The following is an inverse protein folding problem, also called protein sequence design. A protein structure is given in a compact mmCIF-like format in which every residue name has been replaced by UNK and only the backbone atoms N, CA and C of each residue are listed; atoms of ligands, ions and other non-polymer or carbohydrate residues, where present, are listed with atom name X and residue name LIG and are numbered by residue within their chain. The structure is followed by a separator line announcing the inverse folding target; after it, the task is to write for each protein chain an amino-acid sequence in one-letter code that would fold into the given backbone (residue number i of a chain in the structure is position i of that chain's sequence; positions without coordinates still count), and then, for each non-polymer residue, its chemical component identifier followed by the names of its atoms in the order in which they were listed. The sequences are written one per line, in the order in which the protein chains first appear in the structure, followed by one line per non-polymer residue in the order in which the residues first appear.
data_IF_107057928854
#
_entry.id   IF_107057928854
#
_cell.length_a   1.000
_cell.length_b   1.000
_cell.length_c   1.000
_cell.angle_alpha   90.00
_cell.angle_beta   90.00
_cell.angle_gamma   90.00
#
_symmetry.space_group_name_H-M   'P 1'
#
loop_
_entity.id
_entity.type
_entity.pdbx_description
1 polymer ?
#
# COMPACT_ATOMS: atom_id res chain seq x y z
N UNK A 1 -4.93 -13.86 -26.51
CA UNK A 1 -3.76 -13.96 -27.49
C UNK A 1 -3.04 -12.90 -26.99
N UNK A 2 -1.93 -12.83 -26.24
CA UNK A 2 -0.93 -11.70 -25.30
C UNK A 2 -2.20 -11.23 -25.13
N UNK A 3 -1.33 -9.36 -25.25
CA UNK A 3 -2.67 -8.61 -24.78
C UNK A 3 -3.82 -8.00 -25.96
N UNK A 4 -4.60 -9.15 -26.70
CA UNK A 4 -5.95 -9.48 -27.02
C UNK A 4 -7.11 -9.95 -26.61
N UNK A 5 -8.04 -9.52 -25.80
CA UNK A 5 -9.40 -10.37 -25.26
C UNK A 5 -9.75 -11.41 -26.67
N UNK A 6 -9.58 -11.01 -27.61
CA UNK A 6 -10.46 -12.40 -28.88
C UNK A 6 -9.18 -12.89 -29.51
N UNK A 7 -9.73 -14.31 -29.86
CA UNK A 7 -8.53 -15.02 -30.94
C UNK A 7 -8.53 -14.49 -31.98
N UNK A 8 -6.79 -14.67 -32.60
CA UNK A 8 -7.09 -14.38 -34.13
C UNK A 8 -6.87 -15.77 -34.81
N UNK A 9 -7.09 -15.63 -36.21
CA UNK A 9 -6.85 -16.60 -37.51
C UNK A 9 -5.26 -16.10 -37.55
N UNK A 10 -4.55 -17.19 -37.44
CA UNK A 10 -2.81 -16.38 -37.55
C UNK A 10 -2.48 -17.35 -39.26
N UNK A 11 -2.24 -17.30 -39.87
CA UNK A 11 -1.54 -17.79 -41.01
C UNK A 11 0.01 -18.86 -40.20
N UNK A 12 0.80 -19.58 -41.28
CA UNK A 12 1.77 -20.31 -40.64
C UNK A 12 2.75 -19.27 -40.81
N UNK A 13 3.19 -18.18 -40.98
CA UNK A 13 4.31 -17.56 -40.79
C UNK A 13 3.73 -16.52 -39.46
N UNK A 14 2.63 -16.21 -39.29
CA UNK A 14 2.08 -15.37 -38.48
C UNK A 14 2.26 -16.36 -37.23
N UNK A 15 1.81 -17.43 -37.35
CA UNK A 15 2.11 -18.34 -35.99
C UNK A 15 3.55 -18.53 -35.44
N UNK A 16 4.35 -18.59 -37.15
CA UNK A 16 6.05 -18.89 -36.17
C UNK A 16 6.36 -17.46 -35.32
N UNK A 17 5.98 -15.98 -35.91
CA UNK A 17 6.01 -15.20 -35.40
C UNK A 17 5.58 -15.25 -34.02
N UNK A 18 4.20 -15.34 -33.89
CA UNK A 18 3.49 -15.28 -32.43
C UNK A 18 4.66 -16.44 -31.26
N UNK A 19 4.73 -17.70 -31.60
CA UNK A 19 5.13 -18.58 -31.22
C UNK A 19 6.61 -18.56 -30.96
N UNK A 20 7.78 -17.71 -31.39
CA UNK A 20 8.74 -17.16 -31.18
C UNK A 20 8.48 -15.80 -29.89
N UNK A 21 7.61 -14.97 -30.50
CA UNK A 21 7.20 -13.84 -29.42
C UNK A 21 7.24 -14.66 -27.88
N UNK A 22 5.90 -15.57 -28.02
CA UNK A 22 5.41 -16.16 -26.30
C UNK A 22 6.88 -16.94 -26.07
N UNK A 23 7.61 -17.29 -26.90
CA UNK A 23 8.38 -18.18 -26.29
C UNK A 23 9.90 -17.31 -25.52
N UNK A 24 9.87 -16.02 -25.92
CA UNK A 24 10.79 -15.43 -25.65
C UNK A 24 10.60 -13.57 -25.57
N UNK A 25 9.14 -13.48 -24.66
CA UNK A 25 8.90 -12.44 -24.48
C UNK A 25 10.03 -11.48 -23.94
N UNK A 26 10.85 -12.13 -22.86
CA UNK A 26 11.90 -10.64 -21.64
C UNK A 26 12.65 -10.33 -23.13
N UNK A 27 13.11 -11.00 -23.97
CA UNK A 27 14.06 -11.04 -25.24
C UNK A 27 13.48 -9.58 -26.43
N UNK A 28 12.40 -10.18 -26.61
CA UNK A 28 11.42 -9.60 -27.77
C UNK A 28 11.03 -8.05 -27.53
N UNK A 29 11.15 -7.46 -25.97
CA UNK A 29 10.67 -6.11 -25.68
C UNK A 29 11.80 -5.20 -25.54
N UNK A 30 12.97 -5.86 -26.01
CA UNK A 30 14.28 -4.72 -26.34
C UNK A 30 14.71 -4.77 -27.69
N UNK A 31 14.19 -5.89 -28.29
CA UNK A 31 14.25 -6.11 -29.93
C UNK A 31 14.15 -4.96 -30.77
N UNK A 32 14.95 -4.51 -32.18
CA UNK A 32 14.84 -4.06 -33.01
C UNK A 32 14.00 -4.83 -33.81
N UNK A 33 13.28 -4.05 -35.11
CA UNK A 33 12.58 -5.14 -35.97
C UNK A 33 12.80 -5.92 -36.63
N UNK A 34 14.20 -5.30 -37.32
CA UNK A 34 15.07 -6.25 -37.60
C UNK A 34 15.53 -7.66 -37.28
N UNK A 35 15.75 -7.42 -36.15
CA UNK A 35 16.16 -8.40 -34.97
C UNK A 35 15.40 -9.29 -35.07
N UNK A 36 13.93 -9.20 -34.85
CA UNK A 36 13.34 -9.57 -34.83
C UNK A 36 12.63 -10.40 -36.16
N UNK A 37 13.10 -9.72 -36.84
CA UNK A 37 12.43 -10.74 -38.55
C UNK A 37 13.83 -11.22 -38.58
N UNK A 38 15.11 -10.90 -38.24
CA UNK A 38 16.50 -12.26 -38.62
C UNK A 38 16.13 -13.04 -37.82
N UNK A 39 15.74 -13.70 -36.46
CA UNK A 39 15.43 -14.61 -35.62
C UNK A 39 14.13 -15.34 -36.12
N UNK A 40 13.13 -14.99 -36.85
CA UNK A 40 12.44 -15.70 -37.71
C UNK A 40 11.47 -16.17 -38.78
N UNK A 41 13.27 -15.08 -39.25
CA UNK A 41 13.60 -16.09 -40.74
C UNK A 41 12.24 -14.92 -41.77
N UNK A 42 11.80 -13.94 -41.46
CA UNK A 42 10.87 -13.04 -42.17
C UNK A 42 11.30 -12.05 -42.66
N UNK A 43 10.85 -10.86 -43.09
CA UNK A 43 10.93 -9.54 -43.60
C UNK A 43 10.23 -8.64 -42.43
N UNK A 44 10.79 -7.78 -42.72
CA UNK A 44 10.20 -6.26 -41.61
C UNK A 44 9.00 -5.85 -41.74
N UNK A 45 8.27 -6.44 -42.78
CA UNK A 45 7.09 -5.81 -43.82
C UNK A 45 6.06 -6.92 -43.06
N UNK A 46 6.61 -8.50 -43.27
CA UNK A 46 5.83 -9.51 -42.51
C UNK A 46 5.50 -8.78 -41.36
N UNK A 47 6.50 -8.80 -40.11
CA UNK A 47 6.57 -8.37 -39.00
C UNK A 47 5.02 -7.50 -38.67
N UNK A 48 5.37 -6.09 -39.29
CA UNK A 48 4.65 -4.90 -39.39
C UNK A 48 3.25 -5.04 -39.35
N UNK A 49 3.04 -6.06 -40.30
CA UNK A 49 1.42 -6.54 -40.57
C UNK A 49 1.25 -7.89 -39.84
N UNK A 50 1.80 -8.47 -38.73
CA UNK A 50 1.64 -9.29 -37.70
C UNK A 50 1.38 -8.12 -37.09
N UNK A 51 1.70 -6.96 -36.11
CA UNK A 51 1.46 -6.09 -35.11
C UNK A 51 0.62 -5.55 -35.35
N UNK A 52 0.18 -4.88 -36.70
CA UNK A 52 -1.38 -4.59 -37.56
C UNK A 52 -2.03 -5.43 -36.89
N UNK A 53 -2.40 -6.31 -37.00
CA UNK A 53 -3.64 -7.65 -37.08
C UNK A 53 -3.45 -7.84 -35.38
N UNK A 54 -2.48 -7.41 -34.60
CA UNK A 54 -2.64 -7.01 -33.03
C UNK A 54 -3.13 -5.94 -32.42
N UNK A 55 -3.83 -5.01 -33.27
CA UNK A 55 -4.44 -3.58 -32.94
C UNK A 55 -3.28 -2.74 -32.52
N UNK A 56 -2.11 -2.63 -33.49
CA UNK A 56 -0.52 -1.87 -33.28
C UNK A 56 -0.29 -0.92 -34.69
N UNK A 57 -0.19 -0.03 -34.77
CA UNK A 57 0.32 0.87 -35.24
C UNK A 57 1.79 0.49 -36.16
N UNK A 58 2.55 -0.09 -35.37
CA UNK A 58 3.64 -0.71 -35.57
C UNK A 58 4.40 -1.34 -34.39
N UNK A 59 5.74 -1.82 -34.98
CA UNK A 59 6.48 -2.64 -34.24
C UNK A 59 6.59 -2.01 -32.90
N UNK A 60 7.41 -0.33 -32.82
CA UNK A 60 7.38 -0.01 -31.00
C UNK A 60 6.24 0.10 -30.53
N UNK A 61 4.90 0.88 -31.23
CA UNK A 61 3.88 0.41 -30.46
C UNK A 61 3.15 -1.14 -29.52
N UNK A 62 3.57 -1.80 -30.41
CA UNK A 62 3.42 -3.51 -30.12
C UNK A 62 4.81 -3.73 -29.30
N UNK A 63 5.69 -3.41 -29.07
CA UNK A 63 6.99 -3.64 -27.75
C UNK A 63 6.03 -2.87 -26.49
N UNK A 64 5.83 -1.96 -27.06
CA UNK A 64 5.04 -1.02 -25.71
C UNK A 64 3.79 -1.58 -25.07
N UNK A 65 2.93 -2.50 -25.82
CA UNK A 65 2.13 -3.38 -25.53
C UNK A 65 2.01 -4.72 -24.62
N UNK A 66 3.50 -5.00 -25.61
CA UNK A 66 4.13 -6.47 -25.15
C UNK A 66 5.02 -5.98 -23.58
N UNK A 67 5.22 -4.95 -23.29
CA UNK A 67 5.69 -4.22 -22.14
C UNK A 67 4.92 -4.47 -20.75
N UNK A 68 4.01 -3.41 -21.04
CA UNK A 68 3.33 -3.70 -20.11
C UNK A 68 2.23 -5.13 -19.73
N UNK A 69 1.51 -6.08 -21.01
CA UNK A 69 0.95 -6.91 -20.65
C UNK A 69 2.12 -8.21 -19.93
N UNK A 70 3.95 -8.11 -20.14
CA UNK A 70 4.64 -8.95 -19.19
C UNK A 70 4.77 -8.26 -17.76
N UNK A 71 4.49 -6.56 -17.37
CA UNK A 71 4.38 -5.74 -15.95
C UNK A 71 2.65 -7.06 -15.64
N UNK A 72 1.96 -6.54 -16.05
CA UNK A 72 0.68 -7.11 -15.64
C UNK A 72 0.80 -8.80 -15.26
N UNK A 73 1.18 -9.71 -15.66
CA UNK A 73 1.41 -10.92 -15.75
C UNK A 73 2.17 -11.03 -14.64
N UNK A 74 3.59 -10.62 -14.25
CA UNK A 74 4.45 -10.07 -13.00
C UNK A 74 3.52 -9.62 -11.95
N UNK A 75 2.70 -8.84 -11.95
CA UNK A 75 1.79 -8.55 -10.85
C UNK A 75 0.91 -9.59 -10.49
N UNK A 76 1.09 -10.57 -11.40
CA UNK A 76 -0.22 -11.96 -10.96
C UNK A 76 0.71 -12.87 -10.59
N UNK A 77 2.04 -12.88 -10.41
CA UNK A 77 2.61 -14.21 -9.75
C UNK A 77 2.45 -13.52 -8.10
N UNK A 78 1.95 -14.03 -7.02
CA UNK A 78 2.12 -13.81 -5.75
C UNK A 78 3.35 -14.63 -5.47
N UNK A 79 4.90 -13.66 -5.60
CA UNK A 79 6.14 -14.32 -4.69
C UNK A 79 5.63 -15.20 -3.84
N UNK A 80 6.24 -16.13 -3.23
CA UNK A 80 6.65 -16.70 -1.75
C UNK A 80 7.37 -15.46 -0.97
N UNK A 81 6.20 -15.62 0.19
CA UNK A 81 6.28 -14.24 1.25
C UNK A 81 7.72 -13.93 1.54
N UNK A 82 8.59 -13.23 1.00
CA UNK A 82 9.87 -12.49 1.09
C UNK A 82 9.91 -11.97 2.64
N UNK A 83 10.21 -13.42 3.32
CA UNK A 83 10.18 -13.01 4.99
C UNK A 83 11.72 -12.13 5.72
N UNK A 84 12.77 -11.95 4.44
CA UNK A 84 13.93 -10.70 4.72
C UNK A 84 13.00 -9.31 4.67
N UNK A 85 11.64 -9.22 4.15
CA UNK A 85 11.45 -7.40 4.47
C UNK A 85 10.38 -7.89 5.98
N UNK A 86 10.02 -8.34 6.70
CA UNK A 86 9.76 -8.80 8.32
C UNK A 86 10.63 -8.22 8.75
N UNK A 87 12.25 -8.95 8.10
CA UNK A 87 13.46 -9.53 9.88
C UNK A 87 13.76 -8.13 9.49
N UNK A 88 13.95 -6.85 8.28
CA UNK A 88 14.23 -5.77 8.12
C UNK A 88 13.42 -5.00 8.33
N UNK A 89 11.87 -4.89 8.45
CA UNK A 89 11.50 -4.26 9.34
C UNK A 89 11.57 -4.40 10.87
N UNK A 90 11.62 -5.69 11.49
CA UNK A 90 12.06 -5.80 12.77
C UNK A 90 13.63 -5.32 13.10
N UNK A 91 14.59 -4.91 12.46
CA UNK A 91 15.58 -4.60 12.38
C UNK A 91 15.84 -3.01 12.80
N UNK A 92 14.73 -2.52 11.93
CA UNK A 92 14.70 -1.04 11.78
C UNK A 92 13.43 -0.90 12.98
N UNK A 93 12.88 -1.74 13.65
CA UNK A 93 11.95 -1.36 15.38
C UNK A 93 13.57 -0.53 16.18
N UNK A 94 14.50 -1.78 15.74
CA UNK A 94 15.06 -1.36 17.27
C UNK A 94 16.37 -0.06 16.66
N UNK A 95 15.69 0.47 15.64
CA UNK A 95 16.89 1.75 15.47
C UNK A 95 16.36 2.83 16.30
N UNK A 96 17.22 3.58 16.67
CA UNK A 96 16.81 4.88 17.17
C UNK A 96 15.39 5.56 16.73
N UNK A 97 15.51 5.97 15.39
CA UNK A 97 14.60 6.82 14.70
C UNK A 97 13.25 6.09 14.48
N UNK A 98 13.34 4.98 14.72
CA UNK A 98 12.09 4.63 14.75
C UNK A 98 11.69 4.47 16.74
N UNK A 99 12.41 4.51 17.45
CA UNK A 99 12.00 4.43 18.80
C UNK A 99 11.76 5.80 18.91
N UNK A 100 12.53 7.01 18.32
CA UNK A 100 11.79 8.23 18.56
C UNK A 100 10.55 8.35 17.76
N UNK A 101 10.24 8.08 17.01
CA UNK A 101 8.85 8.40 16.23
C UNK A 101 7.27 7.65 17.53
N UNK A 102 7.78 6.33 17.97
CA UNK A 102 6.68 5.33 19.10
C UNK A 102 7.05 6.63 20.16
N UNK A 103 8.05 7.59 20.53
CA UNK A 103 7.91 7.95 21.79
C UNK A 103 7.21 9.14 21.64
N UNK A 104 7.08 9.86 20.37
CA UNK A 104 6.32 11.10 20.12
C UNK A 104 5.41 10.97 20.35
N UNK A 105 4.79 9.70 19.37
CA UNK A 105 3.14 8.96 19.57
C UNK A 105 2.74 8.83 20.94
N UNK A 106 3.92 8.14 21.68
CA UNK A 106 3.23 8.11 23.20
C UNK A 106 3.23 9.26 23.79
N UNK A 107 3.97 10.39 23.18
CA UNK A 107 3.92 11.25 24.52
C UNK A 107 2.98 12.26 23.82
N UNK A 108 2.13 12.46 22.62
CA UNK A 108 1.01 13.17 21.83
C UNK A 108 -0.50 12.39 23.03
N UNK A 109 -0.36 11.15 22.80
CA UNK A 109 -1.21 9.84 23.66
C UNK A 109 -1.64 9.94 25.17
N UNK A 110 -0.54 10.61 26.00
CA UNK A 110 -0.29 10.09 27.55
C UNK A 110 -1.61 10.93 28.55
N UNK A 111 -1.97 12.00 27.95
CA UNK A 111 -3.10 12.77 27.84
C UNK A 111 -4.42 12.30 27.46
N UNK A 112 -4.66 11.64 26.88
CA UNK A 112 -5.84 11.44 25.96
C UNK A 112 -7.07 10.17 26.70
N UNK A 113 -8.30 10.71 26.65
CA UNK A 113 -9.16 9.68 27.46
C UNK A 113 -9.96 9.22 26.50
N UNK A 114 -9.87 9.30 25.06
CA UNK A 114 -10.57 8.91 24.14
C UNK A 114 -9.51 8.61 22.86
N UNK A 115 -9.03 7.52 22.74
CA UNK A 115 -8.47 7.23 21.21
C UNK A 115 -9.57 6.37 20.26
N UNK A 116 -9.69 7.48 18.81
CA UNK A 116 -10.45 6.76 17.65
C UNK A 116 -9.15 5.56 16.72
N UNK A 117 -9.74 4.25 16.72
CA UNK A 117 -9.00 4.00 15.50
C UNK A 117 -9.74 4.19 14.57
N UNK A 118 -9.33 4.59 12.93
CA UNK A 118 -9.51 4.25 11.51
C UNK A 118 -8.83 3.11 10.42
N UNK A 119 -9.60 2.83 9.97
CA UNK A 119 -8.74 2.54 8.61
C UNK A 119 -10.13 1.63 7.64
N UNK A 120 -9.70 1.34 6.70
CA UNK A 120 -10.75 1.06 5.49
C UNK A 120 -9.60 -0.85 5.00
N UNK A 121 -10.90 -1.60 4.90
CA UNK A 121 -10.73 -2.71 4.45
C UNK A 121 -9.41 -3.67 5.45
N UNK A 122 -8.44 -3.61 5.28
CA UNK A 122 -7.41 -4.71 6.05
C UNK A 122 -7.28 -4.27 7.16
N UNK A 123 -6.74 -2.75 6.78
CA UNK A 123 -6.60 -2.03 8.01
C UNK A 123 -7.70 -1.64 8.56
N UNK A 124 -8.93 -1.42 8.69
CA UNK A 124 -10.26 -1.56 9.32
C UNK A 124 -10.15 -2.36 10.55
N UNK A 125 -9.71 -3.58 9.96
CA UNK A 125 -9.44 -4.68 10.95
C UNK A 125 -8.61 -4.62 11.86
N UNK A 126 -7.40 -4.01 11.81
CA UNK A 126 -6.39 -3.93 12.06
C UNK A 126 -6.68 -2.61 13.28
N UNK A 127 -7.46 -1.14 12.91
CA UNK A 127 -7.91 -0.69 13.93
C UNK A 127 -8.55 -1.36 14.55
N UNK A 128 -9.80 -2.06 14.64
CA UNK A 128 -10.75 -2.59 15.46
C UNK A 128 -10.06 -3.42 16.64
N UNK A 129 -8.74 -4.17 16.25
CA UNK A 129 -7.89 -5.05 16.86
C UNK A 129 -7.07 -3.47 17.80
N UNK A 130 -6.52 -2.95 17.00
CA UNK A 130 -6.32 -1.75 18.10
C UNK A 130 -6.61 -1.10 18.71
N UNK A 131 -7.94 -0.80 18.77
CA UNK A 131 -9.51 -0.49 19.82
C UNK A 131 -9.37 -1.42 21.18
N UNK A 132 -9.58 -2.34 20.88
CA UNK A 132 -9.70 -3.95 21.95
C UNK A 132 -8.34 -3.84 22.79
N UNK A 133 -6.71 -3.72 22.14
CA UNK A 133 -5.83 -3.74 22.67
C UNK A 133 -5.21 -2.30 23.49
N UNK A 134 -5.88 -1.06 22.66
CA UNK A 134 -5.69 0.35 23.57
C UNK A 134 -6.63 -0.07 24.76
N UNK A 135 -7.91 -0.31 24.72
CA UNK A 135 -8.60 -0.59 25.51
C UNK A 135 -8.48 -1.41 26.89
N UNK A 136 -7.52 -2.61 26.56
CA UNK A 136 -6.91 -3.53 27.95
C UNK A 136 -5.82 -2.57 28.53
N UNK A 137 -5.05 -1.83 27.73
CA UNK A 137 -3.73 -1.51 28.57
C UNK A 137 -3.78 0.48 28.65
N UNK A 138 -4.79 1.03 28.03
CA UNK A 138 -4.34 2.55 28.44
C UNK A 138 -5.50 2.84 28.70
N UNK A 139 -6.24 3.35 27.65
CA UNK A 139 -7.42 4.31 27.94
C UNK A 139 -8.76 3.34 26.79
N UNK A 140 -10.00 4.31 26.86
CA UNK A 140 -11.05 3.84 26.10
C UNK A 140 -10.48 4.01 24.49
N UNK A 141 -10.65 2.87 23.72
CA UNK A 141 -10.73 3.21 22.72
C UNK A 141 -11.33 2.69 21.39
N UNK A 142 -12.12 3.49 20.85
CA UNK A 142 -12.89 2.25 19.96
C UNK A 142 -12.61 2.82 18.11
N UNK A 143 -12.84 1.64 17.52
CA UNK A 143 -12.79 1.63 16.34
C UNK A 143 -14.16 2.52 15.29
N UNK A 144 -13.73 3.30 14.56
CA UNK A 144 -15.02 4.18 13.59
C UNK A 144 -15.07 2.98 12.63
N UNK A 145 -16.28 2.38 12.21
CA UNK A 145 -16.60 1.47 11.25
C UNK A 145 -17.06 1.73 10.56
N UNK A 146 -17.61 3.23 10.40
CA UNK A 146 -18.21 3.83 8.82
C UNK A 146 -17.38 5.61 8.77
N UNK A 147 -16.12 5.50 8.26
CA UNK A 147 -15.41 6.66 8.11
C UNK A 147 -16.21 7.30 7.29
N UNK A 148 -17.16 7.50 6.53
CA UNK A 148 -18.40 8.15 6.08
C UNK A 148 -18.72 8.83 6.91
N UNK A 149 -19.34 8.54 8.17
CA UNK A 149 -20.00 9.30 9.29
C UNK A 149 -19.49 9.93 10.12
N UNK A 150 -19.59 11.29 9.90
CA UNK A 150 -18.48 12.38 10.88
C UNK A 150 -19.40 13.06 12.39
N UNK A 151 -18.93 12.16 13.70
CA UNK A 151 -20.47 13.42 14.43
C UNK A 151 -19.51 14.30 14.88
N UNK A 152 -18.49 14.60 14.39
CA UNK A 152 -17.55 15.79 15.39
C UNK A 152 -17.84 17.66 14.74
N UNK A 153 -18.72 17.61 14.21
CA UNK A 153 -19.63 19.19 14.00
C UNK A 153 -19.55 19.64 15.63
N UNK A 154 -19.70 19.20 16.98
CA UNK A 154 -20.22 20.15 17.84
C UNK A 154 -19.55 19.51 19.14
N UNK A 155 -17.79 19.25 18.93
CA UNK A 155 -17.16 18.86 19.78
C UNK A 155 -16.84 20.28 20.64
N UNK A 156 -16.76 20.15 21.96
CA UNK A 156 -16.73 21.18 23.09
C UNK A 156 -14.60 21.24 22.74
N UNK A 157 -14.28 22.42 23.10
CA UNK A 157 -12.54 22.43 22.86
C UNK A 157 -11.86 21.53 24.21
N UNK A 158 -12.66 21.50 24.85
CA UNK A 158 -11.84 20.63 26.46
C UNK A 158 -12.05 18.99 25.84
N UNK A 159 -13.31 18.82 25.06
CA UNK A 159 -13.39 17.46 24.81
C UNK A 159 -12.50 17.16 23.54
N UNK A 160 -12.49 17.75 22.62
CA UNK A 160 -11.17 17.99 21.61
C UNK A 160 -9.73 17.69 21.84
N UNK A 161 -9.48 18.28 22.59
CA UNK A 161 -7.92 17.81 23.86
C UNK A 161 -7.72 17.29 24.39
N UNK A 162 -9.12 15.70 24.46
CA UNK A 162 -9.14 15.02 25.19
C UNK A 162 -9.12 13.10 24.01
N UNK A 163 -9.63 13.64 23.15
CA UNK A 163 -9.33 12.79 21.52
C UNK A 163 -7.48 12.76 20.89
N UNK A 164 -8.02 11.71 20.58
CA UNK A 164 -6.60 11.35 19.50
C UNK A 164 -7.13 10.29 18.74
N UNK A 165 -6.87 10.42 16.93
CA UNK A 165 -7.00 9.35 16.29
C UNK A 165 -5.86 8.53 16.11
N UNK A 166 -5.82 7.50 15.79
CA UNK A 166 -4.86 6.75 15.31
C UNK A 166 -5.47 6.52 13.65
N UNK A 167 -4.99 6.61 12.80
CA UNK A 167 -5.36 6.36 11.66
C UNK A 167 -4.54 5.21 10.36
N UNK A 168 -4.72 4.34 10.10
CA UNK A 168 -3.94 3.18 9.44
C UNK A 168 -4.60 2.94 8.46
N UNK A 169 -2.97 2.95 7.31
CA UNK A 169 -3.55 3.14 6.04
C UNK A 169 -2.30 2.58 5.28
N UNK A 170 -1.83 1.35 4.54
CA UNK A 170 -0.80 1.27 3.78
C UNK A 170 -0.23 2.10 3.02
N UNK A 171 -1.31 2.68 1.80
CA UNK A 171 -1.04 3.50 0.79
C UNK A 171 -0.62 5.21 1.25
N UNK A 172 -1.85 5.19 2.72
CA UNK A 172 -1.94 7.01 3.21
C UNK A 172 -2.69 7.70 2.19
N UNK A 173 -3.52 7.53 1.07
CA UNK A 173 -4.14 7.85 -0.04
C UNK A 173 -5.66 7.56 0.17
N UNK A 174 -6.01 7.02 1.51
CA UNK A 174 -7.99 6.62 1.15
C UNK A 174 -8.45 7.75 1.69
N UNK A 175 -9.09 8.45 0.76
CA UNK A 175 -9.77 10.02 0.81
C UNK A 175 -11.09 10.06 2.06
N UNK A 176 -11.50 9.02 2.29
CA UNK A 176 -12.13 8.78 3.36
C UNK A 176 -11.90 9.04 4.51
N UNK A 177 -10.50 8.77 5.11
CA UNK A 177 -10.08 8.85 5.88
C UNK A 177 -8.84 10.26 6.00
N UNK A 178 -8.66 10.81 4.78
CA UNK A 178 -7.91 12.07 4.47
C UNK A 178 -9.45 13.07 5.17
N UNK A 179 -10.37 12.93 4.68
CA UNK A 179 -11.76 13.69 4.65
C UNK A 179 -11.85 13.88 6.44
N UNK A 180 -11.72 12.68 6.90
CA UNK A 180 -12.48 12.74 8.70
C UNK A 180 -10.89 13.12 9.26
N UNK A 181 -9.81 13.13 9.09
CA UNK A 181 -8.71 13.46 9.54
C UNK A 181 -8.59 15.03 8.88
N UNK A 182 -9.00 15.72 8.18
CA UNK A 182 -9.70 17.11 8.22
C UNK A 182 -10.20 17.81 9.42
N UNK A 183 -11.46 16.87 9.39
CA UNK A 183 -12.44 17.51 10.19
C UNK A 183 -12.25 17.07 12.02
N UNK A 184 -11.38 16.48 11.91
CA UNK A 184 -10.80 15.72 13.69
C UNK A 184 -9.75 17.31 13.65
N UNK A 185 -8.79 17.41 13.04
CA UNK A 185 -8.03 18.47 12.90
C UNK A 185 -8.76 20.18 13.11
N UNK A 186 -9.98 20.39 12.34
CA UNK A 186 -10.55 20.79 12.38
C UNK A 186 -11.33 21.59 13.92
N UNK A 187 -11.57 20.46 14.40
CA UNK A 187 -11.55 20.85 15.69
C UNK A 187 -10.60 20.34 16.93
N UNK A 188 -9.51 20.66 16.56
CA UNK A 188 -8.51 20.69 16.89
C UNK A 188 -8.05 19.49 17.52
N UNK A 189 -8.22 17.96 17.34
CA UNK A 189 -8.15 16.74 17.83
C UNK A 189 -6.57 16.10 17.17
N UNK A 190 -5.47 15.53 18.58
CA UNK A 190 -4.62 14.94 17.51
C UNK A 190 -4.67 13.93 16.38
N UNK A 191 -3.82 13.58 15.70
CA UNK A 191 -3.92 12.86 14.63
C UNK A 191 -2.61 11.70 14.30
N UNK A 192 -2.50 11.01 14.61
CA UNK A 192 -1.27 9.65 14.26
C UNK A 192 -1.67 8.82 13.62
N UNK A 193 -0.72 8.43 12.32
CA UNK A 193 -0.64 7.51 11.78
C UNK A 193 0.13 6.76 11.60
N UNK A 194 -0.24 5.26 10.79
CA UNK A 194 0.40 4.57 11.06
C UNK A 194 0.63 4.01 9.33
N UNK A 195 1.40 4.29 8.66
CA UNK A 195 1.93 4.18 6.86
C UNK A 195 3.10 3.35 6.65
N UNK A 196 3.01 2.93 5.60
CA UNK A 196 3.75 2.37 4.43
C UNK A 196 5.00 3.61 4.05
N UNK A 197 4.48 4.90 4.37
CA UNK A 197 5.35 5.81 3.74
C UNK A 197 5.76 7.09 4.56
N UNK A 198 6.09 7.79 4.97
CA UNK A 198 6.30 9.08 5.58
C UNK A 198 5.79 10.25 4.46
N UNK A 199 5.51 9.82 3.40
CA UNK A 199 5.49 10.47 2.00
C UNK A 199 4.06 10.77 1.42
N UNK A 200 3.23 9.68 2.27
CA UNK A 200 1.91 9.75 2.03
C UNK A 200 0.93 11.09 2.32
N UNK A 201 -0.30 11.36 1.55
CA UNK A 201 -1.02 12.06 2.69
C UNK A 201 -1.57 12.42 3.92
N UNK A 202 -1.86 10.97 4.21
CA UNK A 202 -2.18 10.95 5.61
C UNK A 202 -1.22 11.53 6.56
N UNK A 203 0.09 10.80 6.40
CA UNK A 203 1.66 10.72 6.84
C UNK A 203 1.58 12.58 7.15
N UNK A 204 1.55 13.20 6.35
CA UNK A 204 1.50 14.72 6.16
C UNK A 204 0.57 15.56 6.99
N UNK A 205 -0.44 15.46 7.31
CA UNK A 205 -1.81 15.38 7.75
C UNK A 205 -1.77 15.09 9.50
N UNK A 206 -1.06 14.39 9.91
CA UNK A 206 -0.92 13.70 11.44
C UNK A 206 -0.31 14.57 12.23
N UNK A 207 -0.34 14.59 12.94
CA UNK A 207 0.65 15.72 14.09
C UNK A 207 2.15 14.35 14.19
N UNK A 208 1.72 13.03 14.39
CA UNK A 208 3.16 11.98 14.03
C UNK A 208 2.85 11.04 13.09
N UNK A 209 3.86 10.92 12.65
CA UNK A 209 3.40 9.48 11.25
C UNK A 209 4.83 8.31 11.71
N UNK A 210 4.27 7.36 11.86
CA UNK A 210 4.79 6.04 12.59
C UNK A 210 5.04 5.01 10.58
N UNK A 211 6.00 5.23 9.93
CA UNK A 211 6.13 4.45 8.78
C UNK A 211 7.27 3.47 8.68
N UNK A 212 6.12 2.43 8.47
CA UNK A 212 6.99 0.55 8.64
C UNK A 212 8.14 0.56 7.36
N UNK A 213 7.48 1.08 5.62
CA UNK A 213 8.33 0.68 4.54
C UNK A 213 8.63 -0.65 4.40
N UNK A 214 7.63 -1.39 4.46
CA UNK A 214 6.93 -2.96 3.45
C UNK A 214 7.58 -2.40 2.01
N UNK A 215 7.51 -3.72 1.35
CA UNK A 215 7.25 -3.99 -0.50
C UNK A 215 6.03 -3.20 0.09
N UNK A 216 5.49 -2.85 -1.13
CA UNK A 216 3.72 -3.31 -1.22
C UNK A 216 3.80 -4.14 -2.45
N UNK A 217 2.52 -5.24 -1.64
CA UNK A 217 1.94 -6.47 -2.36
C UNK A 217 0.51 -6.25 -3.22
N UNK A 218 0.14 -6.25 -4.25
CA UNK A 218 -0.91 -6.31 -4.97
C UNK A 218 -1.16 -7.47 -5.75
N UNK A 219 -2.39 -7.97 -5.71
CA UNK A 219 -2.65 -9.25 -6.28
C UNK A 219 -4.15 -8.51 -6.96
N UNK A 220 -3.93 -8.81 -8.28
CA UNK A 220 -5.12 -7.96 -8.91
C UNK A 220 -5.69 -6.73 -8.54
N UNK A 221 -6.39 -5.88 -8.09
CA UNK A 221 -6.91 -4.90 -7.18
C UNK A 221 -6.88 -5.22 -5.83
N UNK A 222 -6.83 -6.10 -5.47
CA UNK A 222 -6.55 -5.93 -4.26
C UNK A 222 -5.05 -5.77 -3.21
N UNK A 223 -5.30 -5.26 -2.46
CA UNK A 223 -3.62 -4.77 -1.64
C UNK A 223 -3.40 -5.69 -0.54
N UNK A 224 -2.58 -6.67 -0.81
CA UNK A 224 -2.32 -7.61 0.22
C UNK A 224 -1.16 -7.49 1.07
N UNK A 225 -0.34 -6.21 0.89
CA UNK A 225 0.51 -5.69 1.74
C UNK A 225 0.76 -6.03 3.25
N UNK A 226 0.96 -7.11 3.48
CA UNK A 226 0.88 -7.40 5.33
C UNK A 226 0.76 -6.20 6.20
N UNK A 227 -0.21 -6.53 6.94
CA UNK A 227 -0.62 -5.46 8.51
C UNK A 227 0.64 -5.84 9.53
N UNK A 228 1.68 -6.90 9.42
CA UNK A 228 2.37 -7.30 10.68
C UNK A 228 2.83 -5.98 11.05
N UNK A 229 3.60 -5.23 10.10
CA UNK A 229 4.20 -4.17 10.85
C UNK A 229 3.44 -2.98 11.71
N UNK A 230 1.96 -2.70 10.94
CA UNK A 230 1.00 -2.03 11.53
C UNK A 230 0.65 -2.23 12.67
N UNK A 231 0.06 -3.94 13.21
CA UNK A 231 -0.30 -4.58 14.21
C UNK A 231 0.60 -4.87 15.54
N UNK A 232 2.13 -4.48 15.07
CA UNK A 232 3.45 -4.42 15.72
C UNK A 232 3.48 -3.09 16.66
N UNK A 233 3.38 -2.06 15.40
CA UNK A 233 3.34 -0.38 15.71
C UNK A 233 2.24 -0.69 16.72
N UNK A 234 1.11 -0.72 16.68
CA UNK A 234 0.69 -0.72 17.96
C UNK A 234 0.22 -1.12 18.33
N UNK A 235 0.57 -2.38 19.04
CA UNK A 235 1.32 -3.06 20.28
C UNK A 235 2.36 -2.32 20.59
N UNK A 236 3.36 -1.72 20.40
CA UNK A 236 4.55 -1.32 20.94
C UNK A 236 4.16 0.11 21.51
N UNK A 237 3.81 1.04 20.78
CA UNK A 237 2.83 2.06 21.26
C UNK A 237 1.72 1.80 22.41
N UNK A 238 1.45 1.28 22.21
CA UNK A 238 0.20 0.89 24.04
C UNK A 238 1.13 0.25 24.85
N UNK A 239 2.33 -0.94 25.08
CA UNK A 239 2.86 -1.38 25.68
C UNK A 239 3.93 -0.21 26.47
N UNK A 240 4.61 0.50 25.83
CA UNK A 240 5.17 1.58 25.68
C UNK A 240 4.64 2.95 26.99
N UNK A 241 3.43 3.14 26.81
CA UNK A 241 2.63 4.10 27.29
C UNK A 241 2.20 2.79 28.50
N UNK A 242 1.94 2.04 28.52
CA UNK A 242 1.47 1.10 29.94
C UNK A 242 2.25 1.48 30.53
N UNK A 243 4.03 1.10 30.03
CA UNK A 243 5.39 0.79 31.17
C UNK A 243 5.31 2.08 31.59
N UNK A 244 5.27 3.37 30.86
CA UNK A 244 5.32 4.98 31.69
C UNK A 244 4.79 4.92 32.28
N UNK A 245 3.37 4.87 32.55
CA UNK A 245 1.62 4.91 33.54
C UNK A 245 2.64 4.22 34.87
N UNK A 246 2.75 2.84 34.71
CA UNK A 246 3.64 2.10 35.62
C UNK A 246 4.31 2.65 36.05
N UNK A 247 5.72 3.07 35.37
CA UNK A 247 6.65 3.72 36.09
C UNK A 247 6.53 5.23 37.31
N UNK A 248 5.29 5.71 36.94
CA UNK A 248 4.93 7.04 36.96
C UNK A 248 4.18 7.04 38.29
N UNK A 249 3.99 5.42 38.80
CA UNK A 249 3.17 5.11 40.14
C UNK A 249 3.76 4.28 40.94
N UNK A 250 5.26 4.15 41.15
CA UNK A 250 6.37 3.80 41.81
C UNK A 250 7.00 4.73 42.47
#
# INVERSE_FOLDING_TARGET
MLFLDKNLELNDTELDIYNYIVANLDKVVYMRIRDLATEVHVSTTTILRFCRKFGCNGFSEFRVKLQLYLEEQKLAQIDMADETTYIDFLKRTAQPEFKAQIQNAVEILRDRELVLFAGVGSSGVIAEYGAIYFSSLFTLALHIEDPLNHPFYHLSSKLSDKICMIAISVEGENEDIIRYIHQLKAQNCKVISITNSAKSTIARLSDANIAYYINKEMYQEANITSQLPALYTIENIAREIRTQIDKEKL
#
